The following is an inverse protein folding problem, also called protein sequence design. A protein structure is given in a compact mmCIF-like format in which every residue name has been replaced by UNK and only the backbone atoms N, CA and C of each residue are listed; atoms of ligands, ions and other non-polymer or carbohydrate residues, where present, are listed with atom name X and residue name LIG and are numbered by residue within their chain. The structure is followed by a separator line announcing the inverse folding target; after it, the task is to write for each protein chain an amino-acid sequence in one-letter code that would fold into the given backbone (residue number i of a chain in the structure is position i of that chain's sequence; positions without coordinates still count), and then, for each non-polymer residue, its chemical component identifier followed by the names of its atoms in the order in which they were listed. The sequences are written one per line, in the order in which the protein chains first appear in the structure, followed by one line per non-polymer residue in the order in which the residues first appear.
data_IF_596479125834
#
_entry.id   IF_596479125834
#
_cell.length_a   1.000
_cell.length_b   1.000
_cell.length_c   1.000
_cell.angle_alpha   90.00
_cell.angle_beta   90.00
_cell.angle_gamma   90.00
#
_symmetry.space_group_name_H-M   'P 1'
#
loop_
_entity.id
_entity.type
_entity.pdbx_description
1 polymer ?
#
# COMPACT_ATOMS: atom_id res chain seq x y z
N UNK A 1 -2.35 -20.50 -10.22
CA UNK A 1 -3.45 -19.86 -10.46
C UNK A 1 -3.52 -18.19 -9.61
N UNK A 2 -3.60 -17.52 -9.85
CA UNK A 2 -3.67 -16.07 -9.18
C UNK A 2 -5.18 -16.00 -8.10
N UNK A 3 -5.40 -16.08 -7.22
CA UNK A 3 -6.45 -16.08 -5.83
C UNK A 3 -7.25 -14.43 -6.33
N UNK A 4 -8.46 -14.95 -7.31
CA UNK A 4 -9.00 -13.52 -7.66
C UNK A 4 -9.75 -12.63 -6.46
N UNK A 5 -9.08 -12.67 -5.20
CA UNK A 5 -9.29 -11.96 -4.07
C UNK A 5 -7.88 -11.31 -4.03
N UNK A 6 -6.20 -12.00 -4.81
CA UNK A 6 -5.30 -11.12 -4.71
C UNK A 6 -4.91 -10.40 -5.70
N UNK A 7 -5.73 -10.74 -6.72
CA UNK A 7 -5.70 -10.06 -8.37
C UNK A 7 -6.64 -8.72 -7.87
N UNK A 8 -7.44 -8.87 -7.14
CA UNK A 8 -8.89 -7.55 -6.60
C UNK A 8 -7.92 -6.77 -5.75
N UNK A 9 -7.28 -7.31 -4.64
CA UNK A 9 -6.74 -6.38 -3.85
C UNK A 9 -4.85 -5.72 -4.32
N UNK A 10 -4.44 -6.26 -4.98
CA UNK A 10 -3.22 -5.66 -6.33
C UNK A 10 -3.84 -4.29 -6.82
N UNK A 11 -4.73 -4.75 -7.91
CA UNK A 11 -4.96 -3.87 -8.26
C UNK A 11 -6.34 -2.82 -8.13
N UNK A 12 -6.63 -2.84 -6.87
CA UNK A 12 -6.64 -2.41 -5.71
C UNK A 12 -5.81 -1.10 -5.51
N UNK A 13 -4.71 -1.74 -4.76
CA UNK A 13 -3.97 -0.78 -4.24
C UNK A 13 -2.78 -0.05 -5.55
N UNK A 14 -2.49 -0.77 -6.80
CA UNK A 14 -2.04 -0.01 -8.08
C UNK A 14 -3.20 1.68 -8.18
N UNK A 15 -4.52 1.27 -8.35
CA UNK A 15 -5.61 2.54 -8.23
C UNK A 15 -5.08 3.22 -7.09
N UNK A 16 -4.69 2.94 -6.13
CA UNK A 16 -4.56 3.95 -4.63
C UNK A 16 -3.21 4.65 -4.87
N UNK A 17 -2.50 3.89 -5.39
CA UNK A 17 -0.93 4.34 -5.82
C UNK A 17 -1.56 5.44 -6.87
N UNK A 18 -1.96 5.48 -8.08
CA UNK A 18 -2.02 6.04 -9.02
C UNK A 18 -2.63 7.45 -8.79
N UNK A 19 -3.86 7.36 -7.79
CA UNK A 19 -4.55 8.69 -7.20
C UNK A 19 -4.02 9.34 -6.40
N UNK A 20 -2.93 8.37 -5.94
CA UNK A 20 -2.05 9.50 -4.68
C UNK A 20 -1.06 9.54 -4.53
N UNK A 21 -0.14 9.97 -6.14
CA UNK A 21 1.54 9.99 -6.74
C UNK A 21 2.25 10.51 -5.05
N UNK A 22 1.78 11.18 -4.60
CA UNK A 22 2.55 12.08 -3.12
C UNK A 22 2.79 11.36 -2.32
N UNK A 23 1.88 10.53 -1.98
CA UNK A 23 1.88 9.83 -0.66
C UNK A 23 3.47 8.63 -1.04
N UNK A 24 4.48 8.35 0.50
CA UNK A 24 5.04 7.21 0.23
C UNK A 24 6.13 7.44 -0.57
N UNK A 25 6.74 9.13 -0.89
CA UNK A 25 7.65 9.51 -1.46
C UNK A 25 8.87 9.09 -1.08
N UNK A 26 8.82 8.73 0.00
CA UNK A 26 10.68 8.22 1.12
C UNK A 26 10.47 6.48 0.84
N UNK A 27 9.35 6.34 0.39
CA UNK A 27 9.41 4.40 -0.16
C UNK A 27 9.53 4.77 -1.64
N UNK A 28 8.90 5.33 -2.77
CA UNK A 28 9.13 5.27 -4.24
C UNK A 28 10.76 5.79 -4.13
N UNK A 29 11.38 6.40 -3.63
CA UNK A 29 13.04 6.97 -3.72
C UNK A 29 13.20 5.30 -3.60
N UNK A 30 13.26 4.30 -2.79
CA UNK A 30 13.79 2.92 -2.29
C UNK A 30 13.08 1.95 -3.25
N UNK A 31 13.45 1.20 -4.36
CA UNK A 31 12.80 0.37 -4.85
C UNK A 31 12.45 -0.86 -4.13
N UNK A 32 13.51 -1.45 -3.17
CA UNK A 32 13.05 -2.56 -2.49
C UNK A 32 12.17 -2.19 -1.42
N UNK A 33 12.78 -0.92 -0.45
CA UNK A 33 11.30 -0.79 0.73
C UNK A 33 9.93 -0.45 -0.30
N UNK A 34 9.74 0.04 -1.46
CA UNK A 34 8.44 0.24 -2.17
C UNK A 34 7.95 -1.33 -2.33
N UNK A 35 8.60 -2.10 -3.06
CA UNK A 35 8.44 -3.22 -2.65
C UNK A 35 7.58 -3.85 -2.10
N UNK A 36 8.42 -3.56 -1.02
CA UNK A 36 7.76 -4.67 0.85
C UNK A 36 6.73 -3.74 1.10
N UNK A 37 6.74 -2.58 1.12
CA UNK A 37 5.32 -2.14 1.23
C UNK A 37 4.23 -2.42 0.65
N UNK A 38 4.44 -2.36 -0.56
CA UNK A 38 3.08 -2.67 -1.59
C UNK A 38 3.01 -3.86 -1.60
N UNK A 39 3.98 -5.18 -1.15
CA UNK A 39 3.34 -6.28 -1.07
C UNK A 39 2.50 -6.55 0.49
N UNK A 40 3.09 -5.51 1.06
CA UNK A 40 2.04 -6.14 2.74
C UNK A 40 0.83 -5.28 2.36
N UNK A 41 0.88 -3.65 1.87
CA UNK A 41 -0.55 -2.54 1.91
C UNK A 41 -1.56 -4.08 0.81
N UNK A 42 -0.94 -4.92 0.28
CA UNK A 42 -1.94 -5.98 -0.79
C UNK A 42 -2.85 -6.99 0.33
N UNK A 43 -1.39 -7.78 0.71
CA UNK A 43 -1.95 -8.90 2.34
C UNK A 43 -2.79 -8.01 3.24
N UNK A 44 -2.94 -6.40 3.62
CA UNK A 44 -3.80 -6.26 4.77
C UNK A 44 -5.15 -6.07 4.02
N UNK A 45 -5.44 -5.33 2.40
CA UNK A 45 -6.37 -5.05 1.54
C UNK A 45 -7.14 -6.28 1.25
N UNK A 46 -6.12 -7.35 0.59
CA UNK A 46 -6.92 -8.60 0.97
C UNK A 46 -7.69 -8.96 2.18
N UNK A 47 -7.25 -9.43 2.99
CA UNK A 47 -7.25 -10.10 4.35
C UNK A 47 -8.26 -8.82 5.52
N UNK A 48 -8.56 -7.92 4.59
CA UNK A 48 -8.86 -6.66 5.83
C UNK A 48 -10.68 -6.21 5.12
N UNK A 49 -11.45 -5.91 5.78
CA UNK A 49 -12.88 -5.39 5.00
C UNK A 49 -12.86 -4.66 3.69
N UNK A 50 -13.18 -4.85 2.81
CA UNK A 50 -12.99 -4.33 1.48
C UNK A 50 -13.36 -2.58 1.74
N UNK A 51 -14.30 -2.49 2.32
CA UNK A 51 -15.12 -1.46 2.65
C UNK A 51 -14.08 -0.47 3.46
N UNK A 52 -13.33 -0.70 3.70
CA UNK A 52 -12.15 -0.15 4.85
C UNK A 52 -10.68 0.14 4.36
N UNK A 53 -10.56 -0.21 2.70
CA UNK A 53 -9.86 -0.34 2.00
C UNK A 53 -8.51 0.41 1.50
N UNK A 54 -9.41 1.84 1.45
CA UNK A 54 -8.72 3.05 1.31
C UNK A 54 -8.57 3.62 2.98
N UNK A 55 -9.09 3.12 3.69
CA UNK A 55 -8.15 3.97 5.29
C UNK A 55 -7.42 3.42 5.80
N UNK A 56 -7.42 1.84 5.18
CA UNK A 56 -6.29 0.87 5.53
C UNK A 56 -5.21 1.09 4.80
N UNK A 57 -5.16 1.85 3.35
CA UNK A 57 -3.81 2.06 2.72
C UNK A 57 -3.79 3.01 2.91
N UNK A 58 -4.51 4.67 3.58
CA UNK A 58 -4.07 5.99 4.43
C UNK A 58 -3.46 5.85 5.59
N UNK A 59 -3.88 4.90 6.53
CA UNK A 59 -2.96 5.02 7.68
C UNK A 59 -1.65 4.26 7.66
N UNK A 60 -1.59 3.11 6.85
CA UNK A 60 -0.22 2.29 5.91
C UNK A 60 0.94 3.33 5.44
N UNK A 61 0.35 4.34 4.31
CA UNK A 61 1.06 5.39 4.01
C UNK A 61 1.50 5.61 5.11
N UNK A 62 0.41 7.15 5.98
CA UNK A 62 1.24 7.39 7.00
C UNK A 62 2.43 7.28 8.30
N UNK A 63 1.88 6.28 8.22
CA UNK A 63 3.25 5.12 8.94
C UNK A 63 4.33 4.92 8.28
N UNK A 64 4.01 4.52 7.42
CA UNK A 64 5.19 4.81 6.03
C UNK A 64 6.15 5.70 5.99
N UNK A 65 5.53 7.08 5.76
CA UNK A 65 5.87 8.40 6.08
C UNK A 65 6.72 9.11 7.49
N UNK A 66 5.65 8.38 8.29
CA UNK A 66 6.04 9.37 9.80
C UNK A 66 7.50 8.37 10.01
N UNK A 67 7.80 7.00 9.84
CA UNK A 67 8.93 6.08 10.23
C UNK A 67 9.86 6.98 9.55
N UNK A 68 9.92 7.40 8.76
CA UNK A 68 11.50 8.06 8.05
C UNK A 68 11.59 9.31 8.74
N UNK A 69 11.00 10.06 9.52
CA UNK A 69 11.36 11.16 10.31
C UNK A 69 12.21 10.26 11.26
N UNK A 70 12.07 9.40 11.69
CA UNK A 70 13.09 8.86 12.98
C UNK A 70 14.47 8.23 12.33
N UNK A 71 14.57 8.19 11.29
CA UNK A 71 15.61 8.01 10.73
C UNK A 71 16.47 8.84 10.11
#
# INVERSE_FOLDING_TARGET
MENAEEKRARDFVEQWLQTHPDRIRNRRARPDTFLNWKLAAIRYVRNGNPNDSDDILTWFATQAEGAAMED
#
